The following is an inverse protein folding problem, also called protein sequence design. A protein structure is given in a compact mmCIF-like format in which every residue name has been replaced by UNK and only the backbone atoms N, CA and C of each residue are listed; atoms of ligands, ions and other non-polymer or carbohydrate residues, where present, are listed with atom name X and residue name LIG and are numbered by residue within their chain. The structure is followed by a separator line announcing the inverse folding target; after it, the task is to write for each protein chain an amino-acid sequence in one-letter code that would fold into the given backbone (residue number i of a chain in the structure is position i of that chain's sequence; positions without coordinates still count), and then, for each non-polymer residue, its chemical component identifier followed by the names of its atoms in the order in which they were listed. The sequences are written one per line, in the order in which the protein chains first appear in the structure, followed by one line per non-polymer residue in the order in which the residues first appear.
data_IF_331486160913
#
_entry.id   IF_331486160913
#
_cell.length_a   1.000
_cell.length_b   1.000
_cell.length_c   1.000
_cell.angle_alpha   90.00
_cell.angle_beta   90.00
_cell.angle_gamma   90.00
#
_symmetry.space_group_name_H-M   'P 1'
#
loop_
_entity.id
_entity.type
_entity.pdbx_description
1 polymer ?
#
# COMPACT_ATOMS: atom_id res chain seq x y z
N UNK A 1 -40.95 -17.81 -49.74
CA UNK A 1 -39.99 -17.17 -48.99
C UNK A 1 -41.21 -17.77 -47.50
N UNK A 2 -41.20 -18.63 -46.77
CA UNK A 2 -41.66 -18.58 -45.49
C UNK A 2 -41.37 -17.21 -44.20
N UNK A 3 -42.21 -16.84 -43.40
CA UNK A 3 -41.91 -16.05 -42.92
C UNK A 3 -40.66 -16.15 -41.87
N UNK A 4 -40.57 -15.29 -41.15
CA UNK A 4 -39.01 -15.10 -40.29
C UNK A 4 -39.68 -15.42 -39.00
N UNK A 5 -40.89 -15.71 -38.71
CA UNK A 5 -41.04 -15.96 -37.11
C UNK A 5 -41.58 -17.28 -37.45
N UNK A 6 -40.93 -18.61 -38.26
CA UNK A 6 -40.60 -19.88 -38.01
C UNK A 6 -39.74 -20.47 -37.74
N UNK A 7 -38.35 -19.09 -38.23
CA UNK A 7 -36.88 -20.00 -37.58
C UNK A 7 -37.04 -19.33 -36.58
N UNK A 8 -37.16 -18.62 -35.78
CA UNK A 8 -37.09 -17.94 -34.37
C UNK A 8 -37.90 -19.16 -33.73
N UNK A 9 -39.29 -19.65 -33.41
CA UNK A 9 -39.64 -20.31 -33.46
C UNK A 9 -38.79 -21.67 -32.74
N UNK A 10 -38.33 -21.99 -33.96
CA UNK A 10 -37.73 -23.34 -34.47
C UNK A 10 -36.43 -23.38 -33.35
N UNK A 11 -35.88 -22.56 -33.47
CA UNK A 11 -34.05 -22.12 -32.73
C UNK A 11 -34.36 -22.32 -31.30
N UNK A 12 -35.88 -21.54 -30.83
CA UNK A 12 -36.18 -21.59 -29.11
C UNK A 12 -36.61 -23.21 -28.61
N UNK A 13 -37.26 -23.92 -29.29
CA UNK A 13 -37.09 -25.00 -29.39
C UNK A 13 -35.96 -25.88 -29.03
N UNK A 14 -35.02 -25.93 -30.58
CA UNK A 14 -33.91 -26.66 -29.97
C UNK A 14 -32.92 -26.03 -28.57
N UNK A 15 -32.78 -25.07 -28.40
CA UNK A 15 -32.16 -24.41 -27.38
C UNK A 15 -32.76 -24.77 -25.78
N UNK A 16 -34.31 -24.97 -25.69
CA UNK A 16 -35.08 -25.69 -24.69
C UNK A 16 -34.53 -27.30 -24.49
N UNK A 17 -34.76 -27.87 -25.62
CA UNK A 17 -34.33 -29.60 -25.78
C UNK A 17 -32.86 -29.30 -25.39
N UNK A 18 -31.67 -28.65 -26.10
CA UNK A 18 -30.13 -28.79 -24.96
C UNK A 18 -30.19 -28.58 -23.59
N UNK A 19 -30.99 -27.33 -23.36
CA UNK A 19 -31.18 -26.91 -21.42
C UNK A 19 -31.30 -28.23 -20.89
N UNK A 20 -32.25 -28.74 -21.50
CA UNK A 20 -32.93 -30.21 -20.95
C UNK A 20 -32.10 -31.36 -20.98
N UNK A 21 -31.50 -31.74 -21.66
CA UNK A 21 -30.62 -33.00 -22.02
C UNK A 21 -29.83 -32.75 -20.88
N UNK A 22 -29.11 -31.25 -20.77
CA UNK A 22 -27.79 -31.33 -20.06
C UNK A 22 -28.42 -31.30 -18.69
N UNK A 23 -29.36 -30.95 -18.35
CA UNK A 23 -29.97 -31.31 -16.57
C UNK A 23 -30.13 -32.36 -16.37
N UNK A 24 -30.71 -33.21 -17.38
CA UNK A 24 -30.82 -34.64 -17.54
C UNK A 24 -29.55 -35.34 -17.00
N UNK A 25 -28.60 -34.75 -17.95
CA UNK A 25 -27.35 -35.53 -18.06
C UNK A 25 -26.34 -35.41 -16.65
N UNK A 26 -26.60 -33.85 -15.62
CA UNK A 26 -26.01 -33.80 -14.43
C UNK A 26 -26.59 -34.82 -13.07
N UNK A 27 -27.96 -34.86 -13.68
CA UNK A 27 -28.69 -35.68 -12.52
C UNK A 27 -28.44 -37.03 -12.75
N UNK A 28 -28.05 -37.43 -13.35
CA UNK A 28 -27.18 -39.09 -13.64
C UNK A 28 -26.02 -39.40 -12.57
N UNK A 29 -25.36 -38.26 -12.47
CA UNK A 29 -24.00 -38.61 -11.80
C UNK A 29 -24.11 -38.65 -10.25
N UNK A 30 -25.06 -38.45 -9.28
CA UNK A 30 -25.42 -38.82 -7.80
C UNK A 30 -26.00 -39.99 -7.48
N UNK A 31 -24.95 -41.13 -7.65
CA UNK A 31 -24.76 -42.44 -7.10
C UNK A 31 -24.96 -42.02 -5.81
N UNK A 32 -25.98 -42.36 -5.24
CA UNK A 32 -25.76 -42.92 -3.34
C UNK A 32 -24.69 -43.73 -2.79
N UNK A 33 -23.77 -43.78 -2.46
CA UNK A 33 -22.95 -44.69 -1.77
C UNK A 33 -22.81 -44.32 -0.11
N UNK A 34 -24.14 -45.42 0.46
CA UNK A 34 -24.28 -45.34 1.95
C UNK A 34 -22.91 -45.54 2.62
N UNK A 35 -22.91 -44.51 3.70
CA UNK A 35 -21.42 -44.38 4.97
C UNK A 35 -22.03 -44.54 5.96
N UNK A 36 -21.67 -45.53 6.64
CA UNK A 36 -21.45 -45.73 7.69
C UNK A 36 -21.22 -45.00 8.98
N UNK A 37 -21.63 -43.90 9.90
CA UNK A 37 -21.02 -43.02 10.82
C UNK A 37 -20.33 -43.74 11.68
N UNK A 38 -18.83 -43.44 11.72
CA UNK A 38 -17.89 -43.93 13.21
C UNK A 38 -18.23 -42.71 14.14
N UNK A 39 -17.87 -43.19 14.82
CA UNK A 39 -17.78 -41.84 16.13
C UNK A 39 -15.95 -40.82 15.77
N UNK A 40 -15.92 -39.93 15.58
CA UNK A 40 -14.49 -39.09 15.16
C UNK A 40 -13.54 -39.16 16.40
N UNK A 41 -13.27 -40.12 17.20
CA UNK A 41 -12.18 -40.28 18.04
C UNK A 41 -11.10 -38.94 18.07
N UNK A 42 -11.32 -38.22 18.85
CA UNK A 42 -10.49 -36.88 18.78
C UNK A 42 -8.71 -37.03 18.68
N UNK A 43 -8.09 -37.12 17.69
CA UNK A 43 -6.30 -36.91 17.98
C UNK A 43 -5.78 -35.83 18.17
N UNK A 44 -5.14 -36.16 19.01
CA UNK A 44 -4.31 -34.58 19.47
C UNK A 44 -3.57 -34.07 18.14
N UNK A 45 -3.90 -33.05 17.38
CA UNK A 45 -3.21 -32.86 16.33
C UNK A 45 -2.40 -31.45 16.85
N UNK A 46 -1.15 -32.02 16.08
CA UNK A 46 0.31 -31.27 16.51
C UNK A 46 0.06 -29.74 16.01
N UNK A 47 0.58 -28.77 16.58
CA UNK A 47 0.63 -27.33 16.06
C UNK A 47 2.08 -27.46 14.59
N UNK A 48 0.99 -26.97 13.73
CA UNK A 48 1.82 -26.89 12.24
C UNK A 48 3.05 -25.67 12.18
N UNK A 49 4.24 -26.71 12.75
CA UNK A 49 5.28 -25.94 12.67
C UNK A 49 6.66 -25.44 11.18
N UNK A 50 5.33 -25.96 10.57
CA UNK A 50 5.46 -25.62 9.01
C UNK A 50 5.26 -24.66 8.76
N UNK A 51 4.28 -23.70 9.42
CA UNK A 51 3.33 -23.09 8.67
C UNK A 51 4.32 -21.81 9.20
N UNK A 52 4.75 -21.32 10.42
CA UNK A 52 5.57 -20.25 10.78
C UNK A 52 6.91 -20.64 10.35
N UNK A 53 7.43 -21.86 10.38
CA UNK A 53 8.78 -21.49 9.78
C UNK A 53 8.76 -21.09 8.11
N UNK A 54 7.81 -21.41 7.67
CA UNK A 54 7.15 -21.27 6.51
C UNK A 54 7.51 -19.67 5.94
N UNK A 55 6.55 -18.88 6.92
CA UNK A 55 6.69 -17.26 6.90
C UNK A 55 8.28 -16.81 7.42
N UNK A 56 8.45 -17.40 8.41
CA UNK A 56 9.82 -16.56 8.70
C UNK A 56 10.71 -16.78 7.69
N UNK A 57 11.11 -17.95 6.97
CA UNK A 57 11.80 -18.24 5.65
C UNK A 57 10.99 -17.36 4.75
N UNK A 58 9.88 -16.64 4.44
CA UNK A 58 9.33 -15.92 3.52
C UNK A 58 9.85 -14.02 4.13
N UNK A 59 10.28 -13.91 5.55
CA UNK A 59 10.73 -12.52 5.86
C UNK A 59 11.90 -12.45 5.66
N UNK A 60 12.69 -13.71 5.97
CA UNK A 60 14.77 -14.07 5.67
C UNK A 60 14.72 -13.35 4.45
N UNK A 61 14.04 -14.47 3.41
CA UNK A 61 14.27 -14.24 2.00
C UNK A 61 14.36 -12.54 1.11
N UNK A 62 14.06 -11.81 2.02
CA UNK A 62 13.68 -10.31 1.98
C UNK A 62 14.20 -9.38 2.60
N UNK A 63 14.74 -9.81 3.78
CA UNK A 63 15.11 -8.50 4.71
C UNK A 63 16.11 -7.67 4.29
N UNK A 64 16.78 -8.07 3.59
CA UNK A 64 17.67 -7.08 3.18
C UNK A 64 17.31 -6.19 2.16
N UNK A 65 16.38 -6.76 1.54
CA UNK A 65 15.89 -5.87 0.50
C UNK A 65 14.84 -4.38 1.70
N UNK A 66 14.22 -5.07 2.21
CA UNK A 66 13.54 -4.30 3.45
C UNK A 66 14.10 -3.18 4.14
N UNK A 67 15.46 -4.00 4.39
CA UNK A 67 15.97 -3.02 5.62
C UNK A 67 16.40 -2.18 4.47
N UNK A 68 16.71 -2.21 3.77
CA UNK A 68 17.18 -1.16 2.04
C UNK A 68 16.22 0.06 2.20
N UNK A 69 15.03 -0.78 2.25
CA UNK A 69 13.75 0.29 2.05
C UNK A 69 13.89 1.53 3.16
N UNK A 70 13.52 0.69 4.27
CA UNK A 70 13.80 1.56 5.53
C UNK A 70 15.15 2.46 5.43
N UNK A 71 15.80 2.20 4.97
CA UNK A 71 16.86 3.06 5.30
C UNK A 71 17.00 4.14 4.80
N UNK A 72 16.57 3.86 2.97
CA UNK A 72 16.46 5.45 1.96
C UNK A 72 14.93 6.26 2.48
N UNK A 73 14.00 5.05 2.93
CA UNK A 73 12.74 6.11 3.84
C UNK A 73 13.16 6.89 4.96
N UNK A 74 14.40 6.39 5.63
CA UNK A 74 15.51 7.22 6.65
C UNK A 74 15.83 8.27 6.05
N UNK A 75 16.53 8.20 5.24
CA UNK A 75 17.37 9.39 4.10
C UNK A 75 16.69 10.79 3.74
N UNK A 76 15.24 10.14 2.98
CA UNK A 76 14.37 11.09 2.29
C UNK A 76 13.97 11.81 3.32
N UNK A 77 13.60 11.36 4.45
CA UNK A 77 12.93 12.27 5.47
C UNK A 77 14.07 13.00 6.20
N UNK A 78 15.41 12.88 6.05
CA UNK A 78 16.53 13.46 6.95
C UNK A 78 17.09 14.57 5.85
N UNK A 79 16.82 14.82 4.92
CA UNK A 79 17.47 15.88 3.89
C UNK A 79 16.20 16.43 3.00
N UNK A 80 15.96 17.52 2.70
CA UNK A 80 15.00 18.20 1.93
C UNK A 80 15.09 18.39 0.39
N UNK A 81 16.37 18.54 -0.11
CA UNK A 81 17.15 18.99 -1.17
C UNK A 81 18.42 18.47 -1.57
N UNK A 82 18.44 16.94 -1.42
CA UNK A 82 19.08 16.12 -2.15
C UNK A 82 18.42 15.04 -3.25
N UNK A 83 19.46 14.98 -3.87
CA UNK A 83 19.83 13.59 -5.15
C UNK A 83 19.92 12.07 -4.06
N UNK A 84 19.37 11.18 -4.06
CA UNK A 84 18.96 10.06 -3.54
C UNK A 84 19.39 8.80 -4.77
N UNK A 85 20.49 8.56 -4.84
CA UNK A 85 20.91 6.91 -5.46
C UNK A 85 20.00 5.92 -4.73
N UNK A 86 19.41 5.22 -5.29
CA UNK A 86 18.53 3.95 -4.88
C UNK A 86 19.99 3.00 -4.11
N UNK A 87 21.36 3.39 -4.37
CA UNK A 87 22.50 2.82 -3.37
C UNK A 87 22.67 3.36 -2.51
N UNK A 88 22.41 4.14 -1.63
CA UNK A 88 22.28 5.02 -1.09
C UNK A 88 21.96 4.56 0.30
N UNK A 89 22.76 4.16 1.21
CA UNK A 89 23.07 3.32 2.83
C UNK A 89 23.41 4.35 3.83
N UNK A 90 23.41 5.78 3.47
CA UNK A 90 23.95 6.75 4.49
C UNK A 90 23.74 7.99 4.01
N UNK A 91 23.84 9.51 4.66
CA UNK A 91 23.68 10.22 4.13
C UNK A 91 24.84 11.15 3.25
N UNK A 92 25.95 9.91 3.14
CA UNK A 92 26.91 10.50 2.79
C UNK A 92 27.08 10.29 0.76
N UNK A 93 26.16 9.49 0.83
CA UNK A 93 25.33 8.90 -0.83
C UNK A 93 25.26 9.46 -1.46
N UNK A 94 24.05 10.89 -0.40
CA UNK A 94 23.19 11.51 -1.09
C UNK A 94 24.35 12.95 -1.58
N UNK A 95 23.93 13.34 -2.76
CA UNK A 95 24.12 14.79 -3.13
C UNK A 95 23.24 15.57 -3.50
N UNK A 96 24.48 16.48 -3.03
CA UNK A 96 23.75 18.53 -2.67
C UNK A 96 24.15 18.91 -4.03
N UNK A 97 23.94 20.26 -4.38
CA UNK A 97 23.74 21.13 -5.25
C UNK A 97 25.17 21.60 -5.27
N UNK A 98 26.32 21.45 -3.90
CA UNK A 98 27.39 22.35 -3.66
C UNK A 98 28.31 21.01 -3.90
N UNK A 99 28.05 19.90 -3.91
CA UNK A 99 28.57 18.38 -4.19
C UNK A 99 29.65 18.71 -5.35
N UNK A 100 30.73 18.25 -5.72
CA UNK A 100 31.37 18.24 -6.97
C UNK A 100 30.65 17.76 -8.01
N UNK A 101 30.80 18.58 -8.94
CA UNK A 101 30.22 17.97 -10.56
C UNK A 101 30.50 17.23 -10.61
N UNK A 102 32.06 16.65 -10.43
CA UNK A 102 32.12 15.38 -11.30
C UNK A 102 31.15 14.02 -10.64
N UNK A 103 31.44 14.28 -9.20
CA UNK A 103 30.35 13.32 -8.51
C UNK A 103 28.89 13.22 -8.78
N UNK A 104 28.43 14.59 -9.22
CA UNK A 104 26.98 14.78 -9.50
C UNK A 104 27.04 14.12 -10.97
N UNK A 105 27.86 14.28 -11.96
CA UNK A 105 27.78 13.97 -13.10
C UNK A 105 28.34 12.47 -13.41
N UNK A 106 28.79 11.77 -12.35
CA UNK A 106 28.88 10.53 -12.51
C UNK A 106 27.69 10.03 -12.19
N UNK A 107 27.18 10.50 -11.09
CA UNK A 107 25.65 10.03 -11.15
C UNK A 107 24.85 10.19 -12.18
N UNK A 108 24.51 11.46 -12.39
CA UNK A 108 23.65 12.07 -13.77
C UNK A 108 23.56 11.20 -14.99
N UNK A 109 24.75 10.17 -15.54
CA UNK A 109 25.44 9.67 -16.86
C UNK A 109 24.57 8.58 -16.48
N UNK A 110 24.48 7.85 -15.69
CA UNK A 110 23.72 6.46 -15.26
C UNK A 110 22.34 6.36 -16.29
N UNK A 111 21.67 7.64 -16.29
CA UNK A 111 20.24 7.84 -17.20
C UNK A 111 19.68 6.62 -16.62
N UNK A 112 18.98 6.44 -15.63
CA UNK A 112 17.96 5.19 -15.51
C UNK A 112 16.83 5.73 -16.46
N UNK A 113 15.57 4.42 -16.61
CA UNK A 113 14.55 4.45 -17.69
C UNK A 113 13.51 5.93 -16.98
N UNK A 114 13.82 5.75 -15.45
CA UNK A 114 12.65 6.78 -14.89
C UNK A 114 13.30 7.49 -13.61
N UNK A 115 13.32 8.66 -13.82
CA UNK A 115 13.98 9.42 -12.46
C UNK A 115 12.55 9.95 -11.64
N UNK A 116 12.54 9.76 -10.09
CA UNK A 116 11.54 9.92 -9.42
C UNK A 116 11.79 11.78 -9.01
N UNK A 117 10.91 12.49 -9.43
CA UNK A 117 11.20 13.72 -8.90
C UNK A 117 10.86 13.51 -7.05
N UNK A 118 11.22 14.76 -6.40
CA UNK A 118 11.45 14.42 -4.90
C UNK A 118 11.24 16.29 -4.71
N UNK A 119 10.23 16.56 -4.55
CA UNK A 119 9.44 17.57 -4.03
C UNK A 119 9.83 17.96 -2.80
N UNK A 120 10.80 19.60 -2.82
CA UNK A 120 10.93 20.13 -1.52
C UNK A 120 10.00 20.53 -0.53
N UNK A 121 10.39 19.77 0.71
CA UNK A 121 8.97 20.44 1.77
C UNK A 121 7.73 19.40 1.49
N UNK A 122 7.86 18.29 1.34
CA UNK A 122 6.79 17.67 1.53
C UNK A 122 7.22 16.03 2.07
N UNK A 123 8.55 15.95 2.23
CA UNK A 123 9.10 14.49 2.89
C UNK A 123 8.49 14.32 4.01
N UNK A 124 7.29 13.71 4.21
CA UNK A 124 6.79 12.98 5.63
C UNK A 124 7.22 11.55 5.65
N UNK A 125 6.14 10.58 6.18
CA UNK A 125 5.61 9.45 5.82
C UNK A 125 5.78 8.70 4.65
N UNK A 126 4.61 9.23 4.40
CA UNK A 126 3.72 8.47 2.84
C UNK A 126 4.25 8.95 2.11
N UNK A 127 4.63 10.62 1.88
CA UNK A 127 5.29 10.44 0.98
C UNK A 127 6.42 10.37 0.29
N UNK A 128 7.60 9.92 1.56
CA UNK A 128 8.61 9.16 1.33
C UNK A 128 8.69 7.61 1.22
N UNK A 129 7.78 7.10 1.47
CA UNK A 129 7.25 5.49 1.42
C UNK A 129 7.06 5.24 -0.19
N UNK A 130 5.89 6.35 -0.53
CA UNK A 130 6.15 6.14 -2.23
C UNK A 130 7.19 6.54 -2.90
N UNK A 131 8.11 7.42 -2.87
CA UNK A 131 9.10 7.80 -3.73
C UNK A 131 10.21 6.45 -2.94
N UNK A 132 10.51 5.93 -2.14
CA UNK A 132 11.52 5.33 -2.08
C UNK A 132 11.45 4.07 -2.22
N UNK A 133 10.32 3.62 -2.74
CA UNK A 133 9.54 1.78 -3.46
C UNK A 133 9.73 2.37 -4.76
N UNK A 134 9.64 3.25 -5.18
CA UNK A 134 9.99 3.43 -6.69
C UNK A 134 11.30 3.74 -7.06
N UNK A 135 12.50 4.59 -6.13
CA UNK A 135 13.87 4.43 -6.25
C UNK A 135 14.21 3.18 -5.87
N UNK A 136 14.11 2.30 -5.24
CA UNK A 136 14.52 0.93 -4.76
C UNK A 136 14.20 -0.04 -6.13
N UNK A 137 12.74 0.04 -6.29
CA UNK A 137 12.53 -1.17 -6.71
C UNK A 137 12.77 -0.97 -8.73
N UNK A 138 12.83 0.41 -9.02
CA UNK A 138 13.59 1.12 -10.39
C UNK A 138 15.01 0.96 -10.84
N UNK A 139 15.94 0.44 -9.58
CA UNK A 139 16.97 0.99 -9.74
C UNK A 139 17.38 2.34 -9.80
N UNK A 140 16.85 3.34 -9.60
CA UNK A 140 16.84 4.72 -10.11
C UNK A 140 17.05 5.66 -8.81
N UNK A 141 16.92 6.89 -9.41
CA UNK A 141 17.38 8.06 -8.15
C UNK A 141 16.31 9.05 -7.76
N UNK A 142 15.89 9.36 -6.72
CA UNK A 142 15.12 10.62 -6.81
C UNK A 142 16.12 11.78 -6.36
N UNK A 143 15.56 12.37 -7.71
CA UNK A 143 16.00 13.69 -8.01
C UNK A 143 15.37 15.53 -7.49
N UNK A 144 15.72 16.29 -6.69
CA UNK A 144 15.00 17.60 -6.55
C UNK A 144 15.05 18.42 -7.49
N UNK A 145 14.35 19.43 -7.71
CA UNK A 145 14.52 20.32 -8.77
C UNK A 145 15.58 21.40 -8.70
N UNK A 146 16.94 21.17 -8.18
CA UNK A 146 17.90 22.00 -8.76
C UNK A 146 18.86 21.44 -9.82
N UNK A 147 18.80 19.67 -9.55
CA UNK A 147 19.23 18.87 -11.30
C UNK A 147 18.67 19.41 -12.18
N UNK A 148 17.22 19.57 -12.11
CA UNK A 148 16.68 20.27 -13.25
C UNK A 148 16.66 21.37 -14.18
N UNK A 149 17.18 22.23 -13.11
CA UNK A 149 17.50 23.55 -13.29
C UNK A 149 19.00 24.22 -13.36
N UNK A 150 19.79 22.97 -13.10
CA UNK A 150 21.60 23.64 -12.44
C UNK A 150 21.80 22.84 -14.04
N UNK A 151 22.96 24.00 -14.76
CA UNK A 151 24.27 23.69 -15.69
C UNK A 151 25.18 22.32 -14.60
N UNK A 152 26.02 21.79 -15.40
CA UNK A 152 26.94 20.69 -14.73
C UNK A 152 28.17 21.11 -15.85
N UNK A 153 29.37 21.08 -15.20
CA UNK A 153 30.99 21.16 -16.05
C UNK A 153 31.36 19.74 -15.74
N UNK A 154 31.41 19.45 -16.77
CA UNK A 154 32.82 18.13 -16.62
C UNK A 154 34.47 18.64 -16.24
N UNK A 155 35.16 17.74 -16.40
CA UNK A 155 36.70 18.10 -16.18
C UNK A 155 37.46 18.36 -16.92
N UNK A 156 36.72 18.72 -18.53
CA UNK A 156 37.37 19.16 -19.59
C UNK A 156 36.65 20.85 -19.84
N UNK A 157 35.69 21.24 -18.97
CA UNK A 157 35.01 22.55 -18.92
C UNK A 157 33.72 22.57 -19.95
N UNK A 158 33.55 21.40 -20.34
CA UNK A 158 31.79 20.97 -21.41
C UNK A 158 31.18 21.31 -19.78
N UNK A 159 30.19 22.17 -20.10
CA UNK A 159 28.73 22.06 -19.80
C UNK A 159 28.12 21.44 -20.21
N UNK A 160 27.03 20.64 -19.47
CA UNK A 160 25.41 19.74 -19.92
C UNK A 160 24.41 20.00 -18.81
N UNK A 161 23.00 20.08 -19.07
CA UNK A 161 22.15 20.05 -18.30
C UNK A 161 21.39 18.55 -17.84
N UNK A 162 20.64 18.26 -17.01
CA UNK A 162 20.07 17.12 -16.90
C UNK A 162 19.16 16.48 -17.98
N UNK A 163 18.72 17.50 -18.93
CA UNK A 163 17.62 17.06 -19.83
C UNK A 163 18.96 16.83 -21.36
N UNK A 164 20.15 16.88 -21.75
CA UNK A 164 20.43 16.93 -22.52
C UNK A 164 21.59 15.29 -22.32
N UNK A 165 22.11 15.38 -20.95
CA UNK A 165 22.06 13.95 -20.59
C UNK A 165 21.42 13.21 -20.82
N UNK A 166 20.06 12.88 -20.20
CA UNK A 166 19.05 12.19 -19.91
C UNK A 166 17.96 12.26 -20.68
N UNK A 167 18.33 12.45 -22.05
CA UNK A 167 16.83 13.07 -23.17
C UNK A 167 15.94 11.82 -22.95
N UNK A 168 15.95 10.76 -22.74
CA UNK A 168 15.40 9.76 -22.58
C UNK A 168 14.44 9.06 -21.67
N UNK A 169 15.35 9.56 -20.74
CA UNK A 169 14.72 8.84 -19.28
C UNK A 169 13.52 9.57 -19.37
N UNK A 170 12.39 8.91 -18.48
CA UNK A 170 11.42 9.81 -17.78
C UNK A 170 11.39 10.38 -16.59
N UNK A 171 10.17 11.07 -15.64
CA UNK A 171 10.28 11.94 -14.81
C UNK A 171 9.38 11.28 -13.90
N UNK A 172 9.19 10.68 -13.32
CA UNK A 172 8.35 10.65 -12.31
C UNK A 172 7.33 11.30 -11.72
N UNK A 173 6.38 12.05 -11.79
CA UNK A 173 5.68 13.02 -10.74
C UNK A 173 5.23 11.87 -9.67
N UNK A 174 4.92 12.49 -8.59
CA UNK A 174 3.97 11.24 -7.60
C UNK A 174 2.78 13.28 -7.60
N UNK A 175 1.46 12.65 -7.48
CA UNK A 175 0.95 13.21 -7.21
C UNK A 175 0.59 15.07 -7.96
N UNK A 176 0.07 16.02 -6.77
CA UNK A 176 -0.08 17.21 -7.52
C UNK A 176 1.33 17.68 -6.96
N UNK A 177 2.41 17.31 -6.44
CA UNK A 177 3.87 17.28 -6.46
C UNK A 177 4.65 17.80 -7.29
N UNK A 178 4.45 18.42 -8.38
CA UNK A 178 5.28 18.97 -9.84
C UNK A 178 6.19 20.24 -9.67
N UNK A 179 5.73 20.99 -8.91
CA UNK A 179 5.93 22.68 -8.52
C UNK A 179 6.56 23.55 -9.88
N UNK A 180 5.52 23.03 -10.87
CA UNK A 180 5.98 23.89 -12.05
C UNK A 180 7.12 22.98 -12.96
N UNK A 181 7.56 22.32 -12.58
CA UNK A 181 8.76 21.75 -13.18
C UNK A 181 8.44 21.66 -14.61
N UNK A 182 7.65 21.01 -14.98
CA UNK A 182 7.85 20.41 -16.20
C UNK A 182 7.06 21.95 -16.65
N UNK A 183 6.82 22.92 -16.69
CA UNK A 183 6.79 24.45 -17.23
C UNK A 183 7.88 25.00 -17.60
N UNK A 184 9.69 24.38 -16.75
CA UNK A 184 10.54 25.16 -16.47
C UNK A 184 10.90 25.25 -18.06
N UNK A 185 11.72 26.32 -18.20
CA UNK A 185 12.04 27.14 -19.66
C UNK A 185 12.69 26.07 -20.83
N UNK A 186 13.55 24.92 -19.90
CA UNK A 186 14.19 23.92 -21.33
C UNK A 186 13.91 22.66 -20.79
N UNK A 187 12.56 22.75 -20.11
CA UNK A 187 11.65 21.40 -20.37
C UNK A 187 11.42 20.91 -21.56
N UNK A 188 11.75 19.58 -22.17
CA UNK A 188 11.54 19.06 -23.24
C UNK A 188 9.86 18.61 -23.80
N UNK A 189 9.33 19.24 -24.29
CA UNK A 189 8.01 19.10 -24.88
C UNK A 189 7.57 17.44 -25.08
N UNK A 190 9.36 16.99 -25.88
CA UNK A 190 8.91 15.32 -26.10
C UNK A 190 9.45 14.47 -24.59
N UNK A 191 9.58 14.99 -23.65
CA UNK A 191 10.11 14.61 -22.15
C UNK A 191 8.58 13.92 -21.75
N UNK A 192 8.92 12.77 -21.80
CA UNK A 192 7.87 11.46 -21.09
C UNK A 192 7.54 11.90 -19.31
N UNK A 193 6.29 11.44 -19.26
CA UNK A 193 6.00 11.67 -18.18
C UNK A 193 5.30 10.55 -17.36
N UNK A 194 5.80 9.79 -16.44
CA UNK A 194 5.28 9.48 -15.33
C UNK A 194 4.61 9.67 -14.46
N UNK A 195 2.83 9.35 -13.83
CA UNK A 195 1.99 9.92 -12.95
C UNK A 195 2.21 8.89 -12.17
N UNK A 196 2.33 9.03 -10.80
CA UNK A 196 1.91 8.25 -9.90
C UNK A 196 0.89 9.14 -9.06
N UNK A 197 -0.72 8.76 -8.97
CA UNK A 197 -1.63 9.70 -8.47
C UNK A 197 -2.53 8.97 -6.96
N UNK A 198 -2.22 9.65 -6.33
CA UNK A 198 -3.46 9.57 -4.96
C UNK A 198 -4.73 9.87 -5.59
N UNK A 199 -5.68 9.08 -6.01
CA UNK A 199 -7.29 9.54 -7.08
C UNK A 199 -7.68 10.05 -6.20
N UNK A 200 -7.98 9.61 -4.84
CA UNK A 200 -8.47 10.28 -4.07
C UNK A 200 -8.58 12.27 -3.83
N UNK A 201 -7.33 12.42 -4.05
CA UNK A 201 -6.93 13.69 -3.92
C UNK A 201 -7.62 14.66 -4.93
N UNK A 202 -8.23 15.65 -4.53
CA UNK A 202 -8.81 17.04 -4.90
C UNK A 202 -8.28 17.58 -5.78
N UNK A 203 -6.61 17.65 -4.79
CA UNK A 203 -5.94 18.62 -5.97
C UNK A 203 -5.38 18.11 -7.30
N UNK A 204 -5.32 16.94 -7.65
CA UNK A 204 -4.97 16.27 -8.85
C UNK A 204 -6.19 16.66 -9.88
N UNK A 205 -6.03 17.65 -10.75
CA UNK A 205 -6.77 18.48 -11.72
C UNK A 205 -6.37 17.50 -13.14
N UNK A 206 -7.92 17.29 -14.23
CA UNK A 206 -7.42 17.20 -15.75
C UNK A 206 -6.07 17.28 -16.30
N UNK A 207 -5.97 18.06 -15.93
CA UNK A 207 -4.48 18.70 -16.73
C UNK A 207 -3.42 18.05 -16.31
N UNK A 208 -3.13 17.01 -15.42
CA UNK A 208 -1.79 16.41 -14.91
C UNK A 208 -2.14 15.36 -15.48
N UNK A 209 -3.18 14.64 -15.81
CA UNK A 209 -4.13 13.47 -16.35
C UNK A 209 -3.57 13.28 -18.41
N UNK A 210 -3.61 14.97 -18.66
CA UNK A 210 -4.16 15.16 -20.16
C UNK A 210 -2.26 15.13 -20.07
N UNK A 211 -1.42 15.59 -19.48
CA UNK A 211 -0.11 16.05 -19.57
C UNK A 211 1.10 14.47 -19.73
N UNK A 212 0.42 13.43 -18.74
CA UNK A 212 1.16 12.03 -18.54
C UNK A 212 1.71 11.67 -19.50
N UNK A 213 2.35 10.96 -20.11
CA UNK A 213 2.68 9.81 -20.74
C UNK A 213 2.00 8.41 -20.35
N UNK A 214 2.68 8.13 -19.18
CA UNK A 214 1.90 6.78 -18.52
C UNK A 214 1.38 7.54 -17.16
N UNK A 215 0.55 6.43 -16.61
CA UNK A 215 -0.08 6.50 -14.87
C UNK A 215 0.07 5.14 -14.14
N UNK A 216 0.47 5.48 -13.13
CA UNK A 216 0.55 4.27 -12.45
C UNK A 216 -0.41 4.40 -11.60
N UNK A 217 -1.20 2.79 -11.20
CA UNK A 217 -2.66 2.77 -10.57
C UNK A 217 -2.31 1.82 -9.50
N UNK A 218 -1.86 2.24 -8.24
CA UNK A 218 -1.89 1.74 -6.87
C UNK A 218 -2.57 0.59 -6.25
N UNK A 219 -3.70 0.90 -6.68
CA UNK A 219 -5.14 -0.52 -6.43
C UNK A 219 -6.29 -0.62 -7.85
N UNK A 220 -6.73 -1.30 -7.75
CA UNK A 220 -7.79 -1.63 -9.00
C UNK A 220 -8.73 -0.73 -8.96
N UNK A 221 -9.24 -0.44 -7.90
CA UNK A 221 -10.23 0.82 -7.74
C UNK A 221 -9.16 1.75 -8.31
N UNK A 222 -7.98 2.49 -8.51
CA UNK A 222 -7.69 3.22 -8.82
C UNK A 222 -7.17 3.06 -10.13
N UNK A 223 -7.01 1.72 -10.99
CA UNK A 223 -6.98 1.83 -11.88
C UNK A 223 -8.23 1.62 -13.16
N UNK A 224 -9.46 1.05 -12.82
CA UNK A 224 -10.52 1.31 -13.21
C UNK A 224 -10.90 2.70 -13.09
N UNK A 225 -11.39 3.37 -12.35
CA UNK A 225 -11.37 5.02 -12.32
C UNK A 225 -10.43 5.95 -13.16
N UNK A 226 -9.06 5.51 -13.78
CA UNK A 226 -8.43 6.44 -14.81
C UNK A 226 -8.28 5.78 -15.52
N UNK A 227 -8.99 4.43 -16.23
CA UNK A 227 -8.82 3.28 -17.29
C UNK A 227 -10.50 4.33 -17.54
N UNK A 228 -11.45 4.13 -16.91
CA UNK A 228 -12.41 4.78 -17.31
C UNK A 228 -12.74 5.89 -17.65
N UNK A 229 -12.08 6.79 -17.01
CA UNK A 229 -11.65 8.47 -16.85
C UNK A 229 -11.45 8.56 -19.11
N UNK A 230 -9.83 7.90 -18.98
CA UNK A 230 -9.00 7.92 -19.95
C UNK A 230 -9.92 7.81 -21.09
N UNK A 231 -11.04 7.05 -21.12
CA UNK A 231 -11.62 6.21 -22.14
C UNK A 231 -12.94 7.62 -22.70
N UNK A 232 -13.40 8.49 -21.84
CA UNK A 232 -14.14 9.34 -22.41
C UNK A 232 -13.44 10.33 -22.92
N UNK A 233 -14.70 11.12 -24.29
CA UNK A 233 -14.43 11.97 -25.15
C UNK A 233 -13.26 13.08 -24.80
N UNK A 234 -12.04 13.30 -25.18
CA UNK A 234 -11.12 14.29 -25.22
C UNK A 234 -10.22 14.05 -23.85
N UNK A 235 -10.27 13.09 -22.66
CA UNK A 235 -9.73 13.08 -21.85
C UNK A 235 -8.01 12.18 -21.73
N UNK A 236 -7.98 11.75 -22.56
CA UNK A 236 -6.76 11.13 -23.57
C UNK A 236 -5.81 11.20 -24.57
N UNK A 237 -5.76 12.98 -24.87
CA UNK A 237 -5.06 13.40 -25.86
C UNK A 237 -3.83 13.20 -26.55
N UNK A 238 -3.24 12.07 -25.34
CA UNK A 238 -1.81 11.87 -25.62
C UNK A 238 -1.74 10.69 -25.80
N UNK A 239 -2.73 9.76 -25.61
CA UNK A 239 -2.67 8.42 -26.10
C UNK A 239 -2.46 7.67 -24.61
N UNK A 240 -1.96 8.39 -23.54
CA UNK A 240 -1.49 7.81 -22.12
C UNK A 240 -1.82 6.86 -21.79
N UNK A 241 -0.86 5.76 -20.96
CA UNK A 241 -1.30 4.43 -20.76
C UNK A 241 -1.31 4.27 -19.11
N UNK A 242 -2.11 3.45 -18.88
CA UNK A 242 -2.70 2.90 -17.67
C UNK A 242 -1.67 1.23 -17.07
N UNK A 243 -0.68 1.87 -16.41
CA UNK A 243 -0.45 0.95 -15.51
C UNK A 243 -0.59 0.55 -14.58
N UNK A 244 -1.55 -0.84 -13.64
CA UNK A 244 -1.53 -1.21 -12.75
C UNK A 244 -0.42 -2.14 -12.11
N UNK A 245 0.08 -1.12 -10.88
CA UNK A 245 1.26 -1.68 -10.45
C UNK A 245 1.12 -1.88 -9.23
N UNK A 246 0.03 -1.96 -8.31
CA UNK A 246 -0.06 -2.76 -7.38
C UNK A 246 0.39 -1.40 -6.56
N UNK A 247 1.07 -2.02 -5.29
CA UNK A 247 2.01 -0.67 -4.60
C UNK A 247 2.76 -1.68 -3.75
N UNK A 248 3.68 -0.95 -2.93
CA UNK A 248 4.62 -1.95 -1.98
C UNK A 248 4.67 -0.94 -0.44
N UNK A 249 5.62 -1.19 0.48
CA UNK A 249 5.52 -0.33 1.88
C UNK A 249 6.65 -0.79 2.48
N UNK A 250 7.43 -0.69 3.13
CA UNK A 250 8.33 -0.86 3.80
C UNK A 250 7.69 -1.92 5.32
N UNK A 251 9.09 -2.70 5.49
CA UNK A 251 8.41 -3.39 7.10
C UNK A 251 9.35 -3.45 8.21
N UNK A 252 8.97 -2.29 8.99
CA UNK A 252 9.72 -2.01 10.03
C UNK A 252 9.92 -3.09 10.80
N UNK A 253 9.44 -3.91 11.05
CA UNK A 253 9.82 -5.23 11.42
C UNK A 253 10.81 -5.92 11.29
N UNK A 254 11.88 -5.71 10.28
CA UNK A 254 12.53 -6.32 9.56
C UNK A 254 14.14 -5.45 10.95
N UNK A 255 13.67 -3.81 11.24
CA UNK A 255 15.11 -3.91 11.97
C UNK A 255 14.92 -4.48 13.33
N UNK A 256 13.51 -5.07 13.85
CA UNK A 256 13.85 -6.22 15.43
C UNK A 256 14.63 -7.27 14.99
N UNK A 257 14.19 -7.76 13.82
CA UNK A 257 14.69 -9.31 13.40
C UNK A 257 16.23 -9.12 13.00
N UNK A 258 17.07 -7.70 12.29
CA UNK A 258 18.49 -7.35 12.06
C UNK A 258 19.00 -7.54 13.48
N UNK A 259 18.66 -6.76 14.20
CA UNK A 259 18.69 -6.31 16.03
C UNK A 259 18.90 -7.84 16.52
N UNK A 260 18.21 -8.66 16.67
CA UNK A 260 17.91 -10.13 16.57
C UNK A 260 19.15 -10.59 16.62
N UNK A 261 19.27 -10.60 15.20
CA UNK A 261 20.36 -11.42 13.94
C UNK A 261 21.79 -11.09 14.72
N UNK A 262 22.07 -9.85 15.02
CA UNK A 262 23.23 -9.36 15.38
C UNK A 262 23.51 -9.25 17.15
N UNK A 263 22.67 -9.81 17.59
CA UNK A 263 22.55 -9.85 19.43
C UNK A 263 22.60 -8.66 20.02
N UNK A 264 21.68 -7.72 19.44
CA UNK A 264 21.60 -6.15 20.03
C UNK A 264 19.92 -6.01 20.28
N UNK A 265 19.18 -7.14 20.42
CA UNK A 265 18.30 -7.31 21.48
C UNK A 265 18.10 -7.50 22.97
N UNK A 266 17.75 -6.99 23.94
CA UNK A 266 17.97 -7.52 25.10
C UNK A 266 16.98 -8.68 25.03
N UNK A 267 17.12 -9.87 24.50
CA UNK A 267 16.22 -11.25 24.39
C UNK A 267 15.78 -11.80 22.92
N UNK A 268 15.64 -12.93 23.10
CA UNK A 268 15.22 -13.66 22.03
C UNK A 268 13.91 -13.44 21.25
N UNK A 269 13.70 -13.25 20.05
CA UNK A 269 12.30 -12.72 19.46
C UNK A 269 11.41 -13.72 19.12
N UNK A 270 10.27 -13.42 20.10
CA UNK A 270 9.44 -14.23 20.45
C UNK A 270 8.40 -14.32 19.37
N UNK A 271 7.51 -15.32 19.26
CA UNK A 271 6.59 -15.62 18.28
C UNK A 271 5.18 -14.40 19.00
N UNK A 272 4.48 -14.15 18.01
CA UNK A 272 3.37 -12.97 18.17
C UNK A 272 2.45 -14.01 19.40
N UNK A 273 1.86 -13.95 19.81
CA UNK A 273 1.08 -15.15 21.05
C UNK A 273 -0.46 -14.26 20.48
N UNK A 274 -1.19 -15.27 19.57
CA UNK A 274 -2.50 -14.96 19.30
C UNK A 274 -3.60 -15.35 20.30
N UNK A 275 -3.36 -15.72 21.61
CA UNK A 275 -3.79 -16.27 22.98
C UNK A 275 -4.45 -15.36 23.66
N UNK A 276 -3.46 -13.92 23.43
CA UNK A 276 -3.53 -13.05 24.39
C UNK A 276 -3.21 -11.79 23.52
N UNK A 277 -4.58 -11.39 23.44
CA UNK A 277 -4.38 -10.34 22.34
C UNK A 277 -4.29 -8.78 22.55
N UNK A 278 -3.27 -7.86 21.55
CA UNK A 278 -3.60 -6.92 22.05
C UNK A 278 -3.69 -5.78 20.58
N UNK A 279 -4.26 -4.89 20.59
CA UNK A 279 -5.18 -4.23 19.69
C UNK A 279 -4.35 -2.62 19.41
N UNK A 280 -3.85 -2.23 18.18
CA UNK A 280 -2.88 -1.33 18.13
C UNK A 280 -3.46 -0.64 16.62
N UNK A 281 -3.94 0.52 16.84
CA UNK A 281 -4.34 1.30 15.84
C UNK A 281 -3.41 2.44 15.87
N UNK A 282 -2.87 2.85 14.62
CA UNK A 282 -1.80 4.10 14.69
C UNK A 282 -2.71 5.24 13.64
N UNK A 283 -3.30 6.60 14.04
CA UNK A 283 -3.55 7.46 12.84
C UNK A 283 -2.36 8.58 12.36
N UNK A 284 -1.46 8.51 13.38
CA UNK A 284 -0.38 9.58 13.02
C UNK A 284 -1.49 10.92 12.93
N UNK A 285 -0.84 11.70 12.22
CA UNK A 285 -1.86 13.09 11.44
C UNK A 285 -2.58 13.07 11.36
N UNK A 286 -3.27 11.87 10.57
CA UNK A 286 -4.56 11.78 9.63
C UNK A 286 -5.84 11.98 10.21
N UNK A 287 -6.31 12.52 10.17
CA UNK A 287 -7.77 12.42 10.81
C UNK A 287 -8.90 11.22 9.80
N UNK A 288 -8.12 11.02 8.47
CA UNK A 288 -9.09 9.73 8.51
C UNK A 288 -8.94 8.69 8.34
N UNK A 289 -8.21 8.20 9.61
CA UNK A 289 -7.98 6.97 9.69
C UNK A 289 -9.27 6.38 11.44
N UNK A 290 -9.93 6.99 11.30
CA UNK A 290 -11.23 6.94 12.67
C UNK A 290 -10.63 6.65 13.55
N UNK A 291 -9.66 6.89 14.09
CA UNK A 291 -9.42 6.62 15.67
C UNK A 291 -9.82 7.23 16.42
N UNK A 292 -11.17 8.18 16.06
CA UNK A 292 -12.29 8.40 17.01
C UNK A 292 -13.32 7.32 16.97
N UNK A 293 -12.89 6.27 16.44
CA UNK A 293 -14.44 5.44 16.17
C UNK A 293 -13.82 4.21 16.88
N UNK A 294 -12.43 4.37 16.69
CA UNK A 294 -11.93 3.39 17.91
C UNK A 294 -12.06 3.89 19.27
N UNK A 295 -12.10 4.45 19.79
CA UNK A 295 -12.06 4.96 20.87
C UNK A 295 -13.19 5.42 21.29
N UNK A 296 -14.81 5.62 20.84
CA UNK A 296 -15.84 5.75 21.32
C UNK A 296 -15.86 3.87 21.26
N UNK A 297 -15.20 2.88 20.57
CA UNK A 297 -16.09 1.18 20.80
C UNK A 297 -15.35 1.00 22.26
N UNK A 298 -13.97 1.53 22.35
CA UNK A 298 -13.25 1.27 23.57
C UNK A 298 -14.20 1.45 24.63
N UNK A 299 -14.71 2.60 24.66
CA UNK A 299 -15.43 3.26 25.45
C UNK A 299 -16.69 2.29 25.69
N UNK A 300 -17.34 1.23 24.69
CA UNK A 300 -18.61 0.53 24.73
C UNK A 300 -18.39 -0.77 25.30
N UNK A 301 -17.21 -1.10 25.31
CA UNK A 301 -16.39 -3.05 25.66
C UNK A 301 -14.98 -2.47 26.56
N UNK A 302 -15.69 -2.17 27.70
CA UNK A 302 -13.54 -1.84 28.97
C UNK A 302 -13.73 -3.95 29.16
N UNK A 303 -13.76 -4.78 28.92
CA UNK A 303 -13.77 -5.80 28.45
C UNK A 303 -12.73 -6.41 27.48
N UNK A 304 -12.81 -5.52 26.30
CA UNK A 304 -12.23 -6.06 25.25
C UNK A 304 -10.50 -5.87 25.66
N UNK A 305 -9.45 -6.21 24.63
CA UNK A 305 -7.69 -6.57 24.97
C UNK A 305 -6.99 -5.17 24.92
N UNK A 306 -6.42 -4.56 25.13
CA UNK A 306 -5.80 -3.77 25.49
C UNK A 306 -5.80 -2.95 23.71
N UNK A 307 -6.33 -1.31 23.50
CA UNK A 307 -6.13 -1.01 22.57
C UNK A 307 -4.32 0.09 22.81
N UNK A 308 -3.73 -0.11 21.80
CA UNK A 308 -2.56 0.91 22.03
C UNK A 308 -2.51 1.88 20.82
N UNK A 309 -3.50 2.98 21.04
CA UNK A 309 -3.76 4.26 20.04
C UNK A 309 -2.75 5.16 20.24
N UNK A 310 -2.15 5.19 18.76
CA UNK A 310 -1.02 6.30 18.61
C UNK A 310 -1.36 7.32 17.92
N UNK A 311 -1.87 8.86 17.96
CA UNK A 311 -2.24 9.94 17.70
C UNK A 311 -1.37 10.80 17.79
N UNK A 312 -1.48 11.92 16.48
CA UNK A 312 -0.91 13.14 16.76
C UNK A 312 -1.94 14.06 16.34
N UNK A 313 -3.25 14.12 16.19
CA UNK A 313 -4.12 14.93 15.25
C UNK A 313 -5.14 15.53 16.34
N UNK A 314 -5.40 17.03 16.27
CA UNK A 314 -6.49 17.04 17.10
C UNK A 314 -7.72 16.67 17.50
N UNK A 315 -8.72 15.88 16.50
CA UNK A 315 -9.68 15.61 16.63
C UNK A 315 -9.81 14.04 17.19
N UNK A 316 -8.96 13.22 17.34
CA UNK A 316 -8.71 12.31 17.92
C UNK A 316 -8.07 12.08 19.53
N UNK A 317 -7.55 13.69 20.11
CA UNK A 317 -7.11 14.24 21.57
C UNK A 317 -8.21 14.76 21.68
N UNK A 318 -9.51 15.49 21.07
CA UNK A 318 -10.67 15.99 21.36
C UNK A 318 -11.32 14.39 22.01
N UNK A 319 -11.33 13.98 20.78
CA UNK A 319 -12.69 12.98 21.72
C UNK A 319 -12.26 12.04 22.35
N UNK A 320 -10.94 11.68 22.69
CA UNK A 320 -10.19 11.31 24.06
C UNK A 320 -10.74 11.91 25.62
N UNK A 321 -10.43 13.17 25.31
CA UNK A 321 -11.04 14.25 26.40
C UNK A 321 -12.26 14.30 26.48
N UNK A 322 -13.00 14.27 25.38
CA UNK A 322 -14.89 14.41 26.13
C UNK A 322 -14.82 13.24 26.29
N UNK A 323 -14.63 11.50 26.30
CA UNK A 323 -14.85 10.91 26.88
C UNK A 323 -14.97 10.07 27.88
N UNK A 324 -13.29 10.91 28.29
CA UNK A 324 -12.31 10.40 29.21
C UNK A 324 -11.99 11.33 30.62
N UNK A 325 -11.72 12.59 29.94
CA UNK A 325 -11.56 14.11 30.56
C UNK A 325 -10.14 13.56 31.71
N UNK A 326 -8.81 12.61 30.37
CA UNK A 326 -8.03 12.47 30.39
C UNK A 326 -7.79 11.25 31.63
N UNK A 327 -8.94 10.73 31.68
CA UNK A 327 -8.88 9.23 32.23
C UNK A 327 -9.36 7.81 31.80
N UNK A 328 -8.55 7.49 31.14
CA UNK A 328 -9.49 6.46 29.92
C UNK A 328 -9.84 5.15 31.01
N UNK A 329 -10.32 3.99 30.46
CA UNK A 329 -10.08 2.64 30.88
C UNK A 329 -9.26 2.13 31.13
N UNK A 330 -8.81 1.02 32.21
CA UNK A 330 -7.88 0.22 31.96
C UNK A 330 -7.29 -0.38 30.37
N UNK A 331 -8.00 -0.81 29.65
CA UNK A 331 -7.83 -1.06 28.44
C UNK A 331 -7.51 -0.12 27.49
N UNK A 332 -7.67 0.92 27.61
CA UNK A 332 -6.98 1.91 26.69
C UNK A 332 -5.65 2.50 27.12
N UNK A 333 -4.83 2.25 26.10
CA UNK A 333 -3.48 3.13 26.40
C UNK A 333 -3.26 4.30 25.06
N UNK A 334 -3.15 5.59 25.56
CA UNK A 334 -3.50 6.66 24.47
C UNK A 334 -1.95 7.38 24.21
N UNK A 335 -1.55 7.28 23.44
CA UNK A 335 -0.06 7.72 22.78
C UNK A 335 -0.23 9.03 22.29
N UNK A 336 -0.47 10.23 22.41
CA UNK A 336 -0.88 11.92 21.89
C UNK A 336 0.27 12.07 21.89
N UNK A 337 0.85 12.32 20.12
CA UNK A 337 1.67 13.56 20.13
C UNK A 337 3.53 12.67 20.18
N UNK A 338 3.40 11.84 20.83
CA UNK A 338 4.57 10.80 21.17
C UNK A 338 5.78 10.57 20.15
N UNK A 339 7.01 11.03 19.98
CA UNK A 339 7.68 10.65 18.90
C UNK A 339 8.31 9.08 19.40
N UNK A 340 7.76 8.29 18.60
CA UNK A 340 8.42 6.89 18.01
C UNK A 340 9.83 7.08 17.67
N UNK A 341 10.87 6.03 18.10
CA UNK A 341 11.85 5.99 17.19
C UNK A 341 11.30 4.99 16.70
N UNK A 342 12.64 4.76 15.22
CA UNK A 342 12.06 4.01 13.99
C UNK A 342 12.22 2.23 14.99
N UNK A 343 12.63 2.16 15.87
CA UNK A 343 12.98 0.67 16.29
C UNK A 343 12.05 -0.01 17.75
N UNK A 344 11.15 1.96 18.40
CA UNK A 344 10.09 1.47 18.61
C UNK A 344 9.34 1.59 18.21
N UNK A 345 8.91 1.49 17.21
CA UNK A 345 8.14 1.78 16.17
C UNK A 345 7.39 0.45 15.72
N UNK A 346 9.34 -0.44 15.14
CA UNK A 346 8.75 -1.48 14.92
C UNK A 346 9.30 -2.38 15.83
N UNK A 347 9.53 -2.16 17.43
CA UNK A 347 8.78 -2.78 18.56
C UNK A 347 7.56 -3.35 19.07
N UNK A 348 6.77 -1.92 18.25
CA UNK A 348 5.03 -1.92 18.76
C UNK A 348 4.57 -2.57 17.32
N UNK A 349 4.98 -2.66 16.34
CA UNK A 349 4.29 -3.68 15.28
C UNK A 349 4.99 -4.95 15.30
N UNK A 350 5.90 -5.40 16.38
CA UNK A 350 6.24 -6.94 15.91
C UNK A 350 5.25 -7.57 17.01
N UNK A 351 5.69 -6.87 18.19
CA UNK A 351 4.33 -7.25 19.40
C UNK A 351 3.06 -7.24 19.54
N UNK A 352 2.50 -6.35 18.05
CA UNK A 352 1.33 -6.09 17.79
C UNK A 352 0.46 -7.30 17.38
N UNK A 353 -0.33 -7.87 17.89
CA UNK A 353 -0.99 -9.67 17.51
C UNK A 353 -2.41 -9.20 16.03
N UNK A 354 -3.00 -7.95 16.76
CA UNK A 354 -4.06 -7.01 15.68
C UNK A 354 -3.78 -5.86 15.33
N UNK A 355 -4.03 -5.29 14.57
CA UNK A 355 -3.88 -3.83 13.82
C UNK A 355 -4.70 -3.30 13.37
N UNK A 356 -5.77 -2.35 13.65
CA UNK A 356 -7.03 -2.17 13.81
C UNK A 356 -6.34 -1.09 12.49
N UNK A 357 -7.40 -1.06 11.38
CA UNK A 357 -7.27 -0.34 10.27
C UNK A 357 -8.65 0.27 9.53
N UNK A 358 -9.15 1.35 10.64
CA UNK A 358 -10.50 1.50 9.80
C UNK A 358 -10.97 2.89 8.90
N UNK A 359 -10.22 2.60 8.14
CA UNK A 359 -9.93 4.42 7.63
C UNK A 359 -11.06 4.58 6.94
N UNK A 360 -11.39 5.82 6.78
CA UNK A 360 -12.73 6.32 6.16
C UNK A 360 -12.24 6.39 4.15
N UNK A 361 -10.74 6.58 4.14
CA UNK A 361 -10.03 6.60 2.76
C UNK A 361 -8.43 6.55 2.71
N UNK A 362 -8.19 5.56 1.74
CA UNK A 362 -6.77 5.72 1.55
C UNK A 362 -6.76 5.57 0.01
N UNK A 363 -5.36 6.21 -0.51
CA UNK A 363 -4.75 6.61 -2.06
C UNK A 363 -4.09 4.85 -2.14
N UNK A 364 -3.40 4.61 -1.18
CA UNK A 364 -3.03 3.05 -1.04
C UNK A 364 -3.54 2.34 0.20
N UNK A 365 -2.54 2.87 0.80
CA UNK A 365 -3.42 1.57 2.52
C UNK A 365 -1.92 1.34 2.72
N UNK A 366 -0.76 2.15 3.32
CA UNK A 366 1.03 2.15 3.77
C UNK A 366 0.77 1.62 5.06
N UNK A 367 -0.18 1.80 6.05
CA UNK A 367 -0.05 0.75 7.11
C UNK A 367 -0.98 0.21 7.41
N UNK A 368 -2.06 -0.31 6.50
CA UNK A 368 -2.85 -1.50 6.29
C UNK A 368 -1.19 -2.76 5.42
N UNK A 369 -0.46 -2.28 4.89
CA UNK A 369 0.31 -3.07 3.95
C UNK A 369 1.41 -3.48 5.13
N UNK A 370 1.93 -2.50 5.89
CA UNK A 370 2.88 -2.64 6.85
C UNK A 370 2.33 -3.54 7.68
N UNK A 371 0.58 -3.63 8.41
CA UNK A 371 0.27 -4.17 9.70
C UNK A 371 0.25 -5.66 8.84
N UNK A 372 -0.01 -6.08 8.06
CA UNK A 372 0.05 -7.38 6.98
C UNK A 372 2.07 -8.06 6.65
N UNK A 373 2.58 -6.96 6.56
CA UNK A 373 4.23 -7.22 6.80
C UNK A 373 4.92 -7.67 7.93
N UNK A 374 4.07 -7.00 9.35
CA UNK A 374 4.30 -7.24 10.14
C UNK A 374 3.82 -8.73 11.25
N UNK A 375 3.17 -9.23 10.28
CA UNK A 375 2.23 -10.61 10.68
C UNK A 375 1.01 -10.21 11.40
N UNK A 376 0.66 -9.16 11.83
CA UNK A 376 -0.52 -8.94 12.70
C UNK A 376 -1.73 -9.32 11.93
N UNK A 377 -2.80 -9.71 12.70
CA UNK A 377 -4.20 -10.41 12.04
C UNK A 377 -4.58 -8.78 11.92
N UNK A 378 -4.79 -8.28 10.71
CA UNK A 378 -5.63 -6.91 10.09
C UNK A 378 -7.05 -6.96 10.24
N UNK A 379 -7.27 -6.04 10.88
CA UNK A 379 -8.86 -5.67 10.60
C UNK A 379 -8.95 -4.64 9.44
N UNK A 380 -9.83 -4.27 8.52
CA UNK A 380 -9.66 -2.68 7.94
C UNK A 380 -10.87 -2.64 7.19
N UNK A 381 -11.66 -1.69 6.74
CA UNK A 381 -12.84 -1.00 6.26
C UNK A 381 -12.92 -1.98 4.49
N UNK A 382 -13.83 -2.66 4.75
CA UNK A 382 -14.81 -3.10 3.38
C UNK A 382 -15.08 -2.52 2.38
N UNK A 383 -14.31 -1.54 2.13
CA UNK A 383 -13.85 -0.51 1.23
C UNK A 383 -13.06 -0.39 0.09
N UNK A 384 -12.86 0.11 -0.84
CA UNK A 384 -12.02 -0.10 -2.56
C UNK A 384 -11.03 1.50 -1.57
N UNK A 385 -9.65 2.07 -1.47
CA UNK A 385 -8.64 0.23 -1.69
C UNK A 385 -8.73 -0.34 -0.50
N UNK A 386 -8.88 -0.14 0.78
CA UNK A 386 -8.74 -0.79 2.09
C UNK A 386 -9.01 -2.24 1.92
N UNK A 387 -9.96 -2.93 1.24
CA UNK A 387 -10.60 -4.18 1.06
C UNK A 387 -10.00 -5.02 0.18
N UNK A 388 -8.65 -4.36 -1.19
CA UNK A 388 -8.40 -5.26 -1.45
C UNK A 388 -6.92 -5.91 -0.88
N UNK A 389 -6.51 -5.45 0.00
CA UNK A 389 -5.24 -5.92 0.62
C UNK A 389 -5.65 -7.16 1.33
N UNK A 390 -6.94 -7.96 1.64
CA UNK A 390 -7.21 -8.82 2.16
C UNK A 390 -8.64 -9.20 1.91
N UNK A 391 -8.83 -10.81 2.14
CA UNK A 391 -10.14 -11.34 1.86
C UNK A 391 -10.23 -12.27 3.56
N UNK A 392 -11.49 -12.59 3.67
CA UNK A 392 -11.69 -13.38 4.16
C UNK A 392 -10.73 -14.67 5.73
N UNK A 393 -9.95 -14.88 4.53
CA UNK A 393 -8.60 -15.56 4.65
C UNK A 393 -7.41 -15.43 5.75
N UNK A 394 -7.24 -14.35 5.03
CA UNK A 394 -6.13 -13.35 5.65
C UNK A 394 -6.12 -12.22 6.39
N UNK A 395 -7.53 -11.88 6.47
CA UNK A 395 -7.91 -10.76 7.84
C UNK A 395 -8.97 -10.63 7.98
N UNK A 396 -10.03 -9.26 8.70
CA UNK A 396 -11.20 -9.12 9.08
C UNK A 396 -11.84 -7.89 7.93
N UNK A 397 -12.79 -8.26 7.50
CA UNK A 397 -13.38 -6.83 6.63
C UNK A 397 -14.60 -5.78 7.82
N UNK A 398 -14.39 -4.88 7.91
CA UNK A 398 -15.34 -4.05 8.75
C UNK A 398 -16.46 -3.93 7.58
N UNK A 399 -17.96 -4.17 8.27
CA UNK A 399 -18.88 -4.43 7.06
C UNK A 399 -19.67 -3.31 7.54
N UNK A 400 -20.91 -2.77 6.88
CA UNK A 400 -21.90 -2.41 7.21
C UNK A 400 -20.85 -0.74 7.04
N UNK A 401 -20.16 -0.34 5.94
CA UNK A 401 -19.94 0.77 5.45
C UNK A 401 -20.73 1.55 4.38
N UNK A 402 -20.80 2.81 4.36
CA UNK A 402 -21.53 3.53 3.67
C UNK A 402 -20.60 4.47 2.98
N UNK A 403 -20.83 4.72 1.72
CA UNK A 403 -19.69 5.58 1.06
C UNK A 403 -20.57 7.57 1.35
N UNK A 404 -19.67 8.03 1.36
CA UNK A 404 -19.81 9.28 1.27
C UNK A 404 -20.19 10.30 0.22
N UNK A 405 -20.87 11.07 0.25
CA UNK A 405 -20.86 11.91 -1.43
C UNK A 405 -19.48 13.08 -1.13
N UNK A 406 -19.21 13.15 -2.49
CA UNK A 406 -18.19 13.90 -2.56
C UNK A 406 -17.26 13.38 -3.71
N UNK A 407 -17.15 14.58 -4.78
CA UNK A 407 -16.28 14.34 -5.96
C UNK A 407 -15.04 14.86 -6.02
N UNK A 408 -14.03 13.85 -7.00
CA UNK A 408 -13.07 14.35 -7.43
C UNK A 408 -12.99 14.14 -9.00
N UNK A 409 -11.66 14.39 -9.33
CA UNK A 409 -11.71 14.42 -10.89
C UNK A 409 -12.15 12.72 -11.49
N UNK A 410 -11.77 11.99 -10.94
CA UNK A 410 -11.66 10.63 -11.50
C UNK A 410 -13.00 9.86 -10.17
N UNK A 411 -14.02 10.52 -10.58
CA UNK A 411 -15.28 10.03 -10.08
C UNK A 411 -16.14 10.49 -8.41
N UNK A 412 -16.87 9.79 -7.86
CA UNK A 412 -17.71 10.20 -6.32
C UNK A 412 -17.12 8.25 -5.64
N UNK A 413 -17.48 8.50 -4.50
CA UNK A 413 -17.53 7.79 -3.20
C UNK A 413 -15.73 7.39 -3.25
N UNK A 414 -14.97 8.19 -2.82
CA UNK A 414 -13.66 7.48 -2.33
C UNK A 414 -14.04 7.67 -0.83
N UNK A 415 -14.74 8.60 0.01
CA UNK A 415 -14.81 8.25 1.55
C UNK A 415 -15.57 7.88 1.81
N UNK A 416 -15.65 6.86 3.17
CA UNK A 416 -16.80 5.87 3.50
C UNK A 416 -17.08 6.20 5.28
N UNK A 417 -18.37 6.38 5.78
CA UNK A 417 -18.57 6.22 6.91
C UNK A 417 -18.62 5.34 7.31
N UNK A 418 -17.32 4.89 8.38
CA UNK A 418 -16.69 3.45 9.52
C UNK A 418 -17.96 3.68 10.79
N UNK A 419 -19.12 3.03 10.69
CA UNK A 419 -19.60 3.43 11.91
C UNK A 419 -19.14 2.51 12.95
N UNK A 420 -19.46 3.07 14.28
CA UNK A 420 -18.62 2.49 16.03
C UNK A 420 -18.73 1.00 15.93
N UNK A 421 -20.72 0.95 15.77
CA UNK A 421 -20.94 -0.90 16.16
C UNK A 421 -20.25 -1.43 15.10
N UNK A 422 -19.37 -0.71 13.63
CA UNK A 422 -19.17 -1.88 12.84
C UNK A 422 -17.50 -2.13 12.81
N UNK A 423 -16.58 -1.57 14.14
CA UNK A 423 -15.71 -1.44 14.69
C UNK A 423 -15.99 -2.56 15.26
N UNK A 424 -16.53 -2.00 16.67
CA UNK A 424 -16.61 -2.94 17.61
C UNK A 424 -17.44 -4.51 16.96
N UNK A 425 -18.28 -4.70 16.08
CA UNK A 425 -18.36 -6.00 15.74
C UNK A 425 -17.57 -6.93 14.93
N UNK A 426 -16.59 -6.04 13.88
CA UNK A 426 -15.29 -6.66 13.68
C UNK A 426 -14.42 -7.26 14.80
N UNK A 427 -14.18 -6.58 16.02
CA UNK A 427 -13.09 -7.06 16.89
C UNK A 427 -14.19 -8.30 17.90
N UNK A 428 -15.12 -8.17 17.88
CA UNK A 428 -16.06 -9.24 18.48
C UNK A 428 -15.72 -10.40 17.80
N UNK A 429 -15.70 -10.42 15.94
CA UNK A 429 -15.56 -11.34 15.33
C UNK A 429 -14.08 -11.88 15.34
N UNK A 430 -13.70 -11.18 15.70
CA UNK A 430 -11.73 -11.32 15.75
C UNK A 430 -11.62 -11.81 17.46
N UNK A 431 -12.20 -11.79 18.46
CA UNK A 431 -12.29 -12.50 19.77
C UNK A 431 -12.99 -14.08 19.32
N UNK A 432 -13.96 -14.02 18.92
CA UNK A 432 -14.49 -15.04 18.70
C UNK A 432 -13.80 -16.53 18.12
N UNK A 433 -12.44 -15.97 17.42
CA UNK A 433 -11.82 -16.43 16.45
C UNK A 433 -11.13 -17.72 17.44
N UNK A 434 -10.78 -19.06 17.33
CA UNK A 434 -9.84 -19.21 18.41
C UNK A 434 -8.17 -18.95 18.17
N UNK A 435 -7.35 -18.78 18.37
CA UNK A 435 -5.67 -18.27 18.34
C UNK A 435 -5.02 -19.50 17.10
N UNK A 436 -5.62 -19.93 16.65
CA UNK A 436 -4.92 -20.98 15.66
C UNK A 436 -5.72 -20.27 14.60
N UNK A 437 -6.57 -20.11 13.91
CA UNK A 437 -7.03 -19.12 12.88
C UNK A 437 -6.55 -18.03 12.77
N UNK A 438 -6.75 -17.08 13.75
CA UNK A 438 -6.08 -15.81 13.79
C UNK A 438 -4.65 -15.91 13.24
N UNK A 439 -3.72 -16.72 14.14
CA UNK A 439 -2.40 -17.06 13.57
C UNK A 439 -2.23 -17.11 11.92
N UNK A 440 -3.58 -18.25 11.65
CA UNK A 440 -3.37 -18.90 10.26
C UNK A 440 -3.96 -17.34 9.47
N UNK A 441 -4.58 -16.73 9.45
CA UNK A 441 -5.00 -15.40 8.86
C UNK A 441 -3.67 -14.28 8.74
N UNK A 442 -3.69 -14.16 10.17
CA UNK A 442 -1.97 -13.10 10.14
C UNK A 442 -1.05 -14.00 8.90
N UNK A 443 -0.54 -15.03 8.79
CA UNK A 443 0.44 -15.77 8.11
C UNK A 443 -0.04 -15.60 6.86
N UNK A 444 -1.30 -15.98 6.33
CA UNK A 444 -1.99 -15.29 4.89
C UNK A 444 -1.70 -14.03 4.43
N UNK A 445 -2.12 -12.85 5.76
CA UNK A 445 -1.95 -11.83 4.97
C UNK A 445 -0.01 -11.50 4.64
N UNK A 446 0.71 -12.06 5.60
CA UNK A 446 2.14 -11.77 4.92
C UNK A 446 2.14 -12.63 3.60
N UNK A 447 1.74 -13.47 3.53
CA UNK A 447 1.77 -14.07 1.98
C UNK A 447 1.40 -13.26 0.98
N UNK A 448 0.15 -12.64 1.68
CA UNK A 448 0.00 -11.79 0.44
C UNK A 448 1.26 -10.57 0.36
N UNK A 449 1.23 -10.07 1.13
CA UNK A 449 2.22 -9.11 1.37
C UNK A 449 3.24 -9.09 0.39
N UNK A 450 4.07 -10.30 0.29
CA UNK A 450 5.30 -10.95 -0.55
C UNK A 450 4.78 -10.78 -1.97
N UNK A 451 3.69 -11.41 -2.12
CA UNK A 451 2.84 -11.71 -3.17
C UNK A 451 2.69 -10.16 -4.14
N UNK A 452 2.42 -9.31 -3.35
CA UNK A 452 2.25 -7.95 -3.71
C UNK A 452 3.42 -7.40 -4.43
N UNK A 453 4.21 -7.70 -3.41
CA UNK A 453 6.13 -7.21 -3.61
C UNK A 453 6.43 -7.82 -4.65
N UNK A 454 6.18 -8.58 -5.23
CA UNK A 454 6.61 -9.20 -5.95
C UNK A 454 5.78 -8.51 -7.08
N UNK A 455 4.56 -8.47 -7.46
CA UNK A 455 4.27 -7.92 -8.20
C UNK A 455 4.27 -6.58 -8.73
N UNK A 456 4.91 -6.06 -7.67
CA UNK A 456 5.30 -4.33 -7.87
C UNK A 456 6.24 -4.27 -8.85
N UNK A 457 7.14 -4.90 -7.68
CA UNK A 457 8.50 -5.33 -8.88
C UNK A 457 8.58 -5.57 -10.51
N UNK A 458 8.16 -6.73 -10.78
CA UNK A 458 7.59 -7.18 -11.75
C UNK A 458 7.22 -5.45 -12.53
N UNK A 459 6.08 -4.63 -12.06
CA UNK A 459 5.57 -3.78 -12.47
C UNK A 459 6.57 -2.73 -12.85
N UNK A 460 7.60 -2.69 -12.00
CA UNK A 460 8.51 -1.83 -12.18
C UNK A 460 9.21 -2.06 -13.61
N UNK A 461 9.44 -3.12 -14.01
CA UNK A 461 10.11 -3.92 -14.98
C UNK A 461 9.34 -3.57 -16.05
N UNK A 462 8.21 -3.40 -16.22
CA UNK A 462 7.30 -3.33 -16.87
C UNK A 462 7.13 -2.04 -17.32
N UNK A 463 7.46 -1.09 -16.26
CA UNK A 463 7.44 0.54 -16.66
C UNK A 463 8.89 0.65 -17.51
N UNK A 464 9.64 0.10 -16.89
CA UNK A 464 11.19 0.42 -17.46
C UNK A 464 10.94 0.22 -18.94
N UNK A 465 10.12 -1.23 -19.19
CA UNK A 465 10.32 -1.32 -20.96
C UNK A 465 9.24 -0.40 -21.64
N UNK A 466 8.42 -0.14 -20.78
CA UNK A 466 7.03 1.14 -21.96
C UNK A 466 7.55 2.48 -21.98
N UNK A 467 9.02 2.68 -20.98
CA UNK A 467 9.75 3.96 -21.21
C UNK A 467 10.58 3.98 -22.47
N UNK A 468 11.06 2.82 -22.79
CA UNK A 468 11.90 2.19 -23.98
C UNK A 468 11.70 2.19 -25.15
N UNK A 469 9.72 2.05 -24.90
CA UNK A 469 9.10 1.60 -26.09
C UNK A 469 8.84 3.60 -27.09
N UNK A 470 9.22 3.12 -28.22
CA UNK A 470 8.65 3.97 -29.02
C UNK A 470 7.23 4.31 -29.31
#
# INVERSE_FOLDING_TARGET
MPSTDAWVKGAFVALALVTLLHLSLMASDASFGSFCVRPYVRSPFKRNQTDVADIDALHAAHDDELLHLVELNVLCRKQDNALIPWTATSSRDMLRRDSPHTAILAELRKCPAVDIYLQTGVRDHGYCEDAMAYTLHLQSRAIPRWVLESTFTDENGNTTTYFELCPRSAILFMNHYWEEVHELPHFPSTKKIVLMPNVEMGELQPWHYHRADIVLAKSRDAYTRIWSWYNQDFNNPRGAKVLYTQHTTSDATVLVRNASNNGQLNGTLAPKDFGNLTIVHANGKSPFKNAPTMLECWDDYPEFPTLHQYSSDDFSNGTFNELWDGKPPPNVDFHFGKYVSSLDFANILNDATVIACPSAMEGFGHYINQARAAGALVVTTDAPPMNEFMDNDSGVLIRGITPRSGSVTMGQNFMFDVPTWAVCESIQVILAMDPHERARRAANGVRRYFKQLQYFKQSMQTLQAMVYQR
#
